data_IF_995579658836
#
_entry.id   IF_995579658836
#
_cell.length_a   1.000
_cell.length_b   1.000
_cell.length_c   1.000
_cell.angle_alpha   90.00
_cell.angle_beta   90.00
_cell.angle_gamma   90.00
#
_symmetry.space_group_name_H-M   'P 1'
#
loop_
_entity.id
_entity.type
_entity.pdbx_description
1 polymer ?
#
# COMPACT_ATOMS: atom_id res chain seq x y z
N UNK A 1 9.83 -0.26 -10.34
CA UNK A 1 10.78 0.82 -10.55
C UNK A 1 11.88 0.91 -9.45
N UNK A 2 13.06 0.97 -9.38
CA UNK A 2 13.83 1.45 -8.37
C UNK A 2 15.39 2.33 -8.59
N UNK A 3 14.84 3.03 -7.58
CA UNK A 3 16.14 4.36 -7.57
C UNK A 3 16.89 4.00 -5.84
N UNK A 4 18.03 3.98 -6.31
CA UNK A 4 18.83 4.81 -5.46
C UNK A 4 19.16 6.14 -5.08
N UNK A 5 18.71 6.30 -4.14
CA UNK A 5 18.91 7.85 -3.57
C UNK A 5 19.96 8.22 -2.58
N UNK A 6 20.91 8.11 -2.65
CA UNK A 6 22.00 8.33 -1.46
C UNK A 6 22.23 7.32 -0.90
N UNK A 7 22.18 5.81 -1.24
CA UNK A 7 22.01 4.72 -0.69
C UNK A 7 20.91 4.32 0.21
N UNK A 8 19.62 4.62 0.00
CA UNK A 8 17.90 4.26 0.31
C UNK A 8 17.55 3.73 -1.07
N UNK A 9 17.46 2.54 -0.84
CA UNK A 9 16.87 2.01 -2.63
C UNK A 9 15.18 2.08 -2.04
N UNK A 10 14.50 2.93 -2.80
CA UNK A 10 13.43 3.09 -2.70
C UNK A 10 12.25 2.02 -4.23
N UNK A 11 11.48 1.33 -4.26
CA UNK A 11 10.99 0.38 -5.06
C UNK A 11 9.59 1.13 -4.74
N UNK A 12 9.29 1.38 -6.23
CA UNK A 12 7.85 1.80 -6.70
C UNK A 12 7.25 0.83 -7.31
N UNK A 13 5.93 0.83 -6.80
CA UNK A 13 5.44 -0.64 -7.02
C UNK A 13 4.04 -0.13 -7.69
N UNK A 14 3.19 -0.61 -8.86
CA UNK A 14 1.64 -0.30 -8.98
C UNK A 14 1.55 -0.84 -8.34
N UNK A 15 0.28 -0.24 -7.65
CA UNK A 15 -0.77 -0.86 -6.90
C UNK A 15 -2.10 0.20 -6.86
N UNK A 16 -2.59 -0.35 -8.17
CA UNK A 16 -3.75 0.22 -8.50
C UNK A 16 -4.95 -0.08 -8.21
N UNK A 17 -6.12 0.33 -8.35
CA UNK A 17 -7.25 0.30 -7.71
C UNK A 17 -8.00 1.57 -7.33
N UNK A 18 -7.70 2.57 -6.23
CA UNK A 18 -7.97 3.38 -6.28
C UNK A 18 -7.70 4.66 -7.44
N UNK A 19 -7.36 4.36 -7.90
CA UNK A 19 -6.89 4.76 -9.53
C UNK A 19 -6.15 4.03 -10.32
N UNK A 20 -5.70 4.24 -11.65
CA UNK A 20 -5.18 3.20 -12.44
C UNK A 20 -3.73 3.67 -12.36
N UNK A 21 -3.26 4.85 -11.78
CA UNK A 21 -2.00 4.87 -11.63
C UNK A 21 -1.01 4.88 -10.23
N UNK A 22 -2.18 4.41 -9.55
CA UNK A 22 -1.70 4.59 -7.73
C UNK A 22 -0.23 3.77 -8.00
N UNK A 23 0.22 4.23 -6.93
CA UNK A 23 2.11 3.53 -6.95
C UNK A 23 2.29 3.93 -5.23
N UNK A 24 2.74 2.90 -4.69
CA UNK A 24 3.64 2.51 -3.21
C UNK A 24 4.81 2.49 -3.65
N UNK A 25 5.20 3.04 -2.55
CA UNK A 25 6.71 3.01 -2.20
C UNK A 25 7.13 2.52 -1.15
N UNK A 26 8.42 1.58 -1.48
CA UNK A 26 8.86 0.67 -0.40
C UNK A 26 10.67 1.64 -0.31
N UNK A 27 10.59 1.89 1.21
CA UNK A 27 11.82 2.30 1.51
C UNK A 27 12.73 0.50 1.56
N UNK A 28 13.32 -0.23 1.09
CA UNK A 28 13.71 -1.43 1.14
C UNK A 28 14.72 -1.87 2.40
N UNK A 29 15.20 -0.86 3.21
CA UNK A 29 16.14 -1.37 4.56
C UNK A 29 15.67 -0.97 5.82
N UNK A 30 14.37 0.10 5.24
CA UNK A 30 14.00 1.11 6.25
C UNK A 30 12.53 0.31 6.96
N UNK A 31 12.15 -0.79 6.22
CA UNK A 31 10.88 -1.36 6.64
C UNK A 31 9.52 -0.16 6.47
N UNK A 32 9.70 0.52 5.53
CA UNK A 32 8.71 1.78 5.53
C UNK A 32 8.04 1.69 4.27
N UNK A 33 6.80 2.03 4.27
CA UNK A 33 5.91 1.65 2.91
C UNK A 33 4.97 2.89 2.75
N UNK A 34 4.93 3.72 1.52
CA UNK A 34 4.05 4.84 1.48
C UNK A 34 3.26 4.66 0.42
N UNK A 35 2.04 4.58 1.36
CA UNK A 35 0.99 3.43 0.68
C UNK A 35 0.12 4.59 -0.40
N UNK A 36 0.43 6.03 -0.35
CA UNK A 36 -0.89 6.89 -0.85
C UNK A 36 -1.97 6.51 -0.19
N UNK A 37 -3.23 6.46 -1.46
CA UNK A 37 -4.53 6.55 -1.25
C UNK A 37 -4.62 4.88 -1.31
N UNK A 38 -4.01 4.22 -1.41
CA UNK A 38 -4.05 2.71 -1.79
C UNK A 38 -4.78 1.85 -0.61
N UNK A 39 -3.96 2.00 0.64
CA UNK A 39 -4.06 1.58 1.82
C UNK A 39 -4.37 2.27 2.78
N UNK A 40 -5.51 2.65 4.13
CA UNK A 40 -5.38 3.51 4.92
C UNK A 40 -5.63 2.88 6.38
N UNK A 41 -4.90 3.29 7.70
CA UNK A 41 -5.43 2.32 8.60
C UNK A 41 -7.14 1.95 8.65
N UNK A 42 -7.18 0.90 8.51
CA UNK A 42 -8.61 0.08 8.78
C UNK A 42 -9.62 0.29 7.64
N UNK A 43 -9.14 0.68 6.30
CA UNK A 43 -9.53 0.91 5.29
C UNK A 43 -8.73 0.63 3.74
N UNK A 44 -9.27 1.11 3.06
CA UNK A 44 -8.72 1.43 1.67
C UNK A 44 -9.15 2.19 0.81
N UNK A 45 -8.42 2.95 -0.28
CA UNK A 45 -8.64 4.14 -1.07
C UNK A 45 -10.23 3.75 -1.53
N UNK A 46 -11.14 4.69 -1.97
CA UNK A 46 -12.20 4.55 -3.08
C UNK A 46 -11.92 3.93 -4.26
N UNK A 47 -13.06 2.80 -4.56
CA UNK A 47 -13.18 2.35 -6.07
C UNK A 47 -14.15 2.55 -6.87
N UNK A 48 -15.02 3.50 -6.10
CA UNK A 48 -16.10 4.13 -6.93
C UNK A 48 -15.51 5.03 -7.92
N UNK A 49 -14.63 6.15 -8.22
CA UNK A 49 -14.52 6.74 -8.56
C UNK A 49 -13.83 6.47 -10.48
N UNK A 50 -13.62 7.30 -11.42
CA UNK A 50 -13.92 7.00 -12.77
C UNK A 50 -12.76 6.02 -13.43
N UNK A 51 -11.41 6.01 -12.89
CA UNK A 51 -10.28 5.18 -13.41
C UNK A 51 -10.09 4.09 -11.90
N UNK A 52 -11.07 3.70 -10.97
CA UNK A 52 -11.04 2.62 -10.08
C UNK A 52 -11.42 1.40 -10.66
N UNK A 53 -10.60 0.45 -9.68
CA UNK A 53 -11.35 -0.72 -10.02
C UNK A 53 -10.84 -1.63 -9.00
N UNK A 54 -12.05 -2.47 -8.54
CA UNK A 54 -11.73 -3.44 -7.13
C UNK A 54 -11.05 -4.36 -7.70
N UNK A 55 -10.73 -4.74 -8.98
CA UNK A 55 -10.59 -5.96 -8.98
C UNK A 55 -9.06 -5.57 -8.63
N UNK A 56 -8.20 -4.62 -9.66
CA UNK A 56 -7.11 -4.10 -9.33
C UNK A 56 -6.78 -3.97 -8.21
N UNK A 57 -7.77 -3.12 -7.17
CA UNK A 57 -7.10 -3.12 -5.49
C UNK A 57 -7.47 -4.21 -4.75
N UNK A 58 -8.01 -5.61 -5.13
CA UNK A 58 -7.96 -6.77 -4.74
C UNK A 58 -6.63 -7.39 -4.69
N UNK A 59 -5.86 -7.21 -5.92
CA UNK A 59 -4.96 -7.77 -6.44
C UNK A 59 -3.59 -6.66 -5.51
N UNK A 60 -3.77 -5.61 -5.49
CA UNK A 60 -3.03 -4.50 -4.68
C UNK A 60 -2.51 -5.36 -3.49
N UNK A 61 -4.14 -5.34 -2.62
CA UNK A 61 -4.06 -5.95 -1.32
C UNK A 61 -3.04 -6.87 -1.31
N UNK A 62 -3.27 -8.01 -1.87
CA UNK A 62 -2.71 -9.64 -2.09
C UNK A 62 -1.03 -9.17 -2.30
N UNK A 63 -0.71 -8.01 -2.56
CA UNK A 63 0.68 -7.79 -2.97
C UNK A 63 1.10 -7.03 -1.35
N UNK A 64 0.49 -6.23 -0.50
CA UNK A 64 0.27 -5.89 0.49
C UNK A 64 0.41 -7.17 1.66
N UNK A 65 -0.15 -8.27 2.01
CA UNK A 65 -0.22 -9.20 1.90
C UNK A 65 1.49 -10.18 2.45
N UNK A 66 2.18 -10.17 1.15
CA UNK A 66 3.22 -10.15 1.07
C UNK A 66 4.50 -9.10 1.64
N UNK A 67 4.51 -8.37 2.19
CA UNK A 67 5.19 -7.54 2.72
C UNK A 67 5.23 -8.29 4.47
N UNK A 68 6.52 -7.33 4.83
CA UNK A 68 6.75 -7.93 6.36
C UNK A 68 6.12 -7.74 7.17
N UNK A 69 5.57 -8.09 7.86
CA UNK A 69 4.09 -7.80 9.09
C UNK A 69 5.05 -6.70 10.04
N UNK A 70 6.72 -6.41 9.98
CA UNK A 70 6.87 -5.25 10.84
C UNK A 70 6.80 -3.85 10.14
N UNK A 71 6.71 -3.87 8.73
CA UNK A 71 6.86 -2.94 7.74
C UNK A 71 6.22 -1.71 8.24
N UNK A 72 5.82 -0.68 9.02
CA UNK A 72 4.86 0.56 8.76
C UNK A 72 4.82 1.07 7.62
N UNK A 73 3.33 1.76 7.39
CA UNK A 73 2.76 2.29 6.59
C UNK A 73 2.42 3.53 6.44
N UNK A 74 2.43 4.15 5.76
CA UNK A 74 2.29 5.62 5.82
C UNK A 74 1.31 6.15 4.69
N UNK A 75 0.12 6.35 5.04
CA UNK A 75 -0.33 6.68 3.89
C UNK A 75 -0.32 7.70 3.78
N UNK A 76 -1.02 8.67 2.60
CA UNK A 76 -1.41 9.52 2.28
C UNK A 76 -2.06 10.81 2.47
N UNK A 77 -3.36 10.32 3.61
CA UNK A 77 -4.43 10.81 4.40
C UNK A 77 -4.42 9.75 5.91
N UNK A 78 -4.72 9.81 6.91
CA UNK A 78 -5.26 9.37 8.08
C UNK A 78 -3.68 8.99 8.91
N UNK A 79 -3.72 8.06 9.89
CA UNK A 79 -3.08 7.63 10.93
C UNK A 79 -1.93 6.17 10.10
N UNK A 80 -0.87 6.61 10.27
CA UNK A 80 0.47 5.50 9.88
C UNK A 80 -0.19 4.15 10.78
N UNK A 81 -0.19 3.11 10.24
CA UNK A 81 0.21 1.79 11.04
C UNK A 81 1.12 0.92 10.47
N UNK A 82 1.02 -0.69 10.25
CA UNK A 82 1.67 -1.22 9.99
C UNK A 82 0.66 -2.79 9.31
N UNK A 83 1.51 -3.24 8.49
CA UNK A 83 1.29 -4.29 7.75
C UNK A 83 0.22 -5.73 8.49
N UNK A 84 1.05 -5.41 9.62
CA UNK A 84 1.21 -6.91 11.12
C UNK A 84 -0.80 -6.28 11.33
N UNK A 85 -0.72 -4.96 11.61
CA UNK A 85 -2.29 -4.44 12.25
C UNK A 85 -3.32 -4.21 10.73
N UNK A 86 -2.73 -3.98 9.41
CA UNK A 86 -4.05 -4.09 8.47
C UNK A 86 -4.20 -5.98 8.48
N UNK A 87 -3.33 -7.07 8.31
CA UNK A 87 -3.89 -7.92 8.26
C UNK A 87 -4.58 -8.71 9.07
N UNK A 88 -4.86 -7.74 10.80
CA UNK A 88 -5.46 -8.21 11.74
C UNK A 88 -6.88 -7.43 12.06
N UNK A 89 -6.93 -6.21 11.14
CA UNK A 89 -7.77 -5.60 11.47
C UNK A 89 -8.62 -4.62 10.78
N UNK A 90 -8.20 -5.15 8.92
CA UNK A 90 -8.77 -4.01 8.05
C UNK A 90 -9.18 -5.11 7.08
N UNK A 91 -10.66 -4.98 7.06
CA UNK A 91 -11.84 -6.39 6.61
C UNK A 91 -11.27 -6.72 4.88
N UNK A 92 -10.86 -5.47 4.53
CA UNK A 92 -10.77 -5.84 3.23
C UNK A 92 -9.39 -6.51 2.73
N UNK A 93 -8.56 -6.89 4.28
CA UNK A 93 -7.42 -7.79 4.12
C UNK A 93 -7.75 -9.56 4.05
N UNK A 94 -8.98 -9.30 4.21
CA UNK A 94 -9.37 -11.11 4.45
C UNK A 94 -9.82 -11.46 3.43
N UNK A 95 -10.07 -11.18 2.43
CA UNK A 95 -10.67 -11.67 0.94
C UNK A 95 -9.08 -12.01 -0.03
#
# INVERSE_FOLDING_TARGET
>A
MTWDIDGIIVDGILTAGHTEGSVTYVLRNYKRIFSGDTIMKGTIGRVDCPTSSRIEMRNSIKLYKTFIDECKIHPGHGESTTVANEKENNEFFQY
#
